data_IF_891888109997
#
_entry.id   IF_891888109997
#
_cell.length_a   1.000
_cell.length_b   1.000
_cell.length_c   1.000
_cell.angle_alpha   90.00
_cell.angle_beta   90.00
_cell.angle_gamma   90.00
#
_symmetry.space_group_name_H-M   'P 1'
#
loop_
_entity.id
_entity.type
_entity.pdbx_description
1 polymer ?
#
# COMPACT_ATOMS: atom_id res chain seq x y z
N UNK A 1 -1.58 50.74 -57.38
CA UNK A 1 -0.31 49.66 -56.30
C UNK A 1 -0.42 50.47 -54.90
N UNK A 2 -1.06 50.05 -54.02
CA UNK A 2 -1.39 49.06 -53.36
C UNK A 2 -2.46 48.85 -52.47
N UNK A 3 -3.41 48.08 -52.54
CA UNK A 3 -4.18 47.73 -51.25
C UNK A 3 -3.94 46.77 -50.23
N UNK A 4 -3.80 47.09 -49.38
CA UNK A 4 -3.25 46.38 -48.09
C UNK A 4 -4.83 45.90 -46.83
N UNK A 5 -4.51 43.87 -47.17
CA UNK A 5 -5.37 43.53 -46.37
C UNK A 5 -5.12 43.44 -44.82
N UNK A 6 -5.61 43.26 -44.18
CA UNK A 6 -5.83 42.90 -43.09
C UNK A 6 -6.51 41.55 -42.79
N UNK A 7 -5.84 40.38 -42.69
CA UNK A 7 -6.18 39.26 -42.48
C UNK A 7 -6.56 38.84 -40.50
N UNK A 8 -7.59 38.87 -39.85
CA UNK A 8 -7.81 38.64 -38.77
C UNK A 8 -7.74 37.09 -38.38
N UNK A 9 -6.85 36.98 -37.15
CA UNK A 9 -6.53 35.45 -36.90
C UNK A 9 -7.79 34.85 -35.74
N UNK A 10 -8.10 33.84 -35.92
CA UNK A 10 -9.49 33.73 -34.55
C UNK A 10 -8.27 33.20 -33.45
N UNK A 11 -9.28 33.28 -32.39
CA UNK A 11 -8.87 32.92 -31.00
C UNK A 11 -7.90 31.54 -30.55
N UNK A 12 -6.72 31.49 -29.96
CA UNK A 12 -6.04 30.32 -29.31
C UNK A 12 -5.58 30.67 -27.60
N UNK A 13 -7.13 31.53 -27.27
CA UNK A 13 -6.69 31.60 -26.00
C UNK A 13 -7.87 30.96 -24.76
N UNK A 14 -8.58 30.30 -25.42
CA UNK A 14 -9.98 29.81 -24.31
C UNK A 14 -9.48 28.29 -24.10
N UNK A 15 -8.83 27.97 -25.02
CA UNK A 15 -8.65 26.41 -24.54
C UNK A 15 -7.44 25.98 -23.68
N UNK A 16 -6.64 27.01 -23.65
CA UNK A 16 -5.42 26.44 -22.37
C UNK A 16 -5.71 26.80 -21.06
N UNK A 17 -6.95 27.66 -21.31
CA UNK A 17 -7.55 27.98 -19.41
C UNK A 17 -8.42 26.98 -18.83
N UNK A 18 -9.64 26.24 -19.82
CA UNK A 18 -10.26 25.14 -19.78
C UNK A 18 -9.04 24.04 -19.32
N UNK A 19 -7.82 23.19 -20.00
CA UNK A 19 -7.42 22.17 -19.11
C UNK A 19 -6.75 22.55 -17.98
N UNK A 20 -6.24 24.11 -17.40
CA UNK A 20 -5.96 24.05 -16.42
C UNK A 20 -6.83 24.13 -15.18
N UNK A 21 -8.12 24.62 -15.64
CA UNK A 21 -9.21 24.79 -14.17
C UNK A 21 -9.58 23.10 -14.33
N UNK A 22 -9.75 22.16 -15.14
CA UNK A 22 -9.60 20.69 -15.16
C UNK A 22 -9.10 20.21 -14.62
N UNK A 23 -7.41 20.32 -14.34
CA UNK A 23 -6.37 19.94 -13.81
C UNK A 23 -6.57 19.81 -11.88
N UNK A 24 -6.91 21.22 -11.89
CA UNK A 24 -7.34 21.90 -10.21
C UNK A 24 -7.82 21.47 -9.65
N UNK A 25 -9.11 21.53 -10.76
CA UNK A 25 -11.03 20.87 -10.13
C UNK A 25 -10.43 19.01 -9.90
N UNK A 26 -9.72 18.60 -10.12
CA UNK A 26 -9.28 16.61 -10.16
C UNK A 26 -8.80 17.03 -8.90
N UNK A 27 -7.10 17.88 -8.94
CA UNK A 27 -6.90 17.44 -7.64
C UNK A 27 -7.41 18.14 -6.38
N UNK A 28 -8.32 18.65 -6.21
CA UNK A 28 -8.97 19.48 -4.99
C UNK A 28 -10.06 18.16 -4.81
N UNK A 29 -10.78 17.54 -5.69
CA UNK A 29 -11.60 16.33 -5.65
C UNK A 29 -11.01 15.30 -4.74
N UNK A 30 -9.64 15.17 -5.42
CA UNK A 30 -8.61 13.61 -4.60
C UNK A 30 -8.69 14.16 -3.16
N UNK A 31 -7.91 15.46 -2.89
CA UNK A 31 -7.35 16.07 -1.63
C UNK A 31 -9.04 15.87 -0.50
N UNK A 32 -10.06 16.27 -1.20
CA UNK A 32 -11.53 16.41 -0.76
C UNK A 32 -11.60 15.00 -0.25
N UNK A 33 -11.77 13.98 -1.36
CA UNK A 33 -12.08 12.52 -1.05
C UNK A 33 -11.02 12.20 -0.14
N UNK A 34 -9.60 12.16 -0.52
CA UNK A 34 -8.74 11.42 0.69
C UNK A 34 -9.33 11.92 2.28
N UNK A 35 -9.65 13.23 2.60
CA UNK A 35 -9.95 13.75 3.74
C UNK A 35 -10.87 13.39 4.05
N UNK A 36 -12.11 12.66 3.59
CA UNK A 36 -13.22 12.37 3.47
C UNK A 36 -13.46 10.70 4.21
N UNK A 37 -11.96 10.04 3.68
CA UNK A 37 -11.48 8.78 3.68
C UNK A 37 -11.19 8.91 4.99
N UNK A 38 -10.27 9.76 5.73
CA UNK A 38 -9.25 9.54 6.65
C UNK A 38 -10.32 9.90 7.68
N UNK A 39 -11.15 10.68 7.79
CA UNK A 39 -12.60 10.63 8.61
C UNK A 39 -13.46 10.03 9.02
N UNK A 40 -14.10 8.84 7.95
CA UNK A 40 -14.91 7.57 7.64
C UNK A 40 -14.09 7.01 8.90
N UNK A 41 -12.47 6.59 8.34
CA UNK A 41 -11.66 5.23 8.88
C UNK A 41 -11.50 5.90 10.40
N UNK A 42 -11.32 7.22 10.67
CA UNK A 42 -11.16 7.19 12.32
C UNK A 42 -12.82 7.47 12.93
N UNK A 43 -13.65 7.53 12.18
CA UNK A 43 -15.03 6.91 13.15
C UNK A 43 -15.24 5.53 13.01
N UNK A 44 -14.71 5.12 11.65
CA UNK A 44 -15.35 3.52 12.07
C UNK A 44 -14.29 2.72 13.17
N UNK A 45 -13.13 3.46 13.13
CA UNK A 45 -12.30 2.91 14.36
C UNK A 45 -12.85 3.51 15.99
N UNK A 46 -13.36 4.82 15.55
CA UNK A 46 -14.15 5.27 17.11
C UNK A 46 -15.15 4.04 17.27
N UNK A 47 -15.85 3.77 16.36
CA UNK A 47 -16.98 3.13 16.53
C UNK A 47 -17.16 1.73 16.48
N UNK A 48 -15.24 1.11 16.25
CA UNK A 48 -14.94 -0.45 17.24
C UNK A 48 -15.43 -1.26 15.78
N UNK A 49 -15.77 -0.43 14.58
CA UNK A 49 -15.95 -1.20 12.90
C UNK A 49 -14.45 -1.80 12.45
N UNK A 50 -13.09 -1.03 13.12
CA UNK A 50 -11.92 -1.28 12.10
C UNK A 50 -11.03 -1.15 13.77
N UNK A 51 -10.14 -2.74 13.17
CA UNK A 51 -9.09 -2.73 14.17
C UNK A 51 -8.12 -1.67 14.23
N UNK A 52 -6.96 -1.39 14.80
CA UNK A 52 -5.69 -0.43 14.39
C UNK A 52 -5.30 -1.46 14.20
N UNK A 53 -4.00 -1.15 12.98
CA UNK A 53 -2.91 -2.44 12.80
C UNK A 53 -1.91 -2.80 14.22
N UNK A 54 -1.97 -4.25 14.33
CA UNK A 54 -1.30 -4.50 15.71
C UNK A 54 -0.78 -5.50 15.25
N UNK A 55 0.86 -5.70 15.79
CA UNK A 55 1.64 -7.17 15.91
C UNK A 55 1.89 -7.57 17.10
N UNK A 56 1.51 -8.71 17.84
CA UNK A 56 2.39 -9.22 18.61
C UNK A 56 3.21 -10.12 18.63
N UNK A 57 4.81 -9.68 19.32
CA UNK A 57 5.83 -10.40 19.04
C UNK A 57 5.91 -11.29 20.14
N UNK A 58 6.29 -12.39 20.20
CA UNK A 58 6.87 -13.91 21.62
C UNK A 58 7.85 -14.05 21.32
N UNK A 59 8.57 -14.15 22.50
CA UNK A 59 10.24 -14.40 22.83
C UNK A 59 10.26 -15.74 22.86
N UNK A 60 9.38 -16.68 22.55
CA UNK A 60 9.41 -18.20 22.15
C UNK A 60 8.50 -18.58 20.73
N UNK A 61 8.54 -19.61 20.51
CA UNK A 61 7.85 -19.93 19.56
C UNK A 61 6.74 -20.60 20.04
N UNK A 62 5.21 -20.94 18.75
CA UNK A 62 3.99 -21.16 18.94
C UNK A 62 3.46 -20.24 20.03
N UNK A 63 3.66 -18.85 20.13
CA UNK A 63 3.07 -17.95 20.51
C UNK A 63 3.02 -17.77 22.27
N UNK A 64 4.63 -18.30 22.61
CA UNK A 64 4.98 -18.69 24.09
C UNK A 64 6.02 -17.63 24.94
N UNK A 65 5.93 -17.72 26.23
CA UNK A 65 7.03 -16.86 26.73
C UNK A 65 6.48 -15.42 26.73
N UNK A 66 7.53 -14.35 27.16
CA UNK A 66 7.17 -12.86 26.73
C UNK A 66 6.14 -12.41 25.59
N UNK A 67 5.83 -11.50 25.61
CA UNK A 67 5.27 -10.55 24.65
C UNK A 67 5.70 -9.44 24.78
N UNK A 68 5.80 -8.66 23.38
CA UNK A 68 5.59 -7.32 23.70
C UNK A 68 4.42 -6.78 22.01
N UNK A 69 3.57 -5.56 22.21
CA UNK A 69 2.31 -5.53 20.77
C UNK A 69 2.63 -4.14 20.89
N UNK A 70 2.84 -4.01 18.86
CA UNK A 70 3.17 -2.99 18.28
C UNK A 70 2.24 -2.61 17.70
N UNK A 71 1.95 -0.98 17.76
CA UNK A 71 0.70 -0.56 16.83
C UNK A 71 1.34 -0.06 15.93
N UNK A 72 2.66 0.71 15.52
CA UNK A 72 3.42 1.78 15.08
C UNK A 72 4.72 1.27 14.39
N UNK A 73 6.07 1.86 13.98
CA UNK A 73 6.95 1.52 13.99
C UNK A 73 8.24 1.45 14.96
N UNK A 74 8.56 0.42 14.87
CA UNK A 74 9.25 0.41 16.07
C UNK A 74 11.10 -0.21 15.19
N UNK A 75 12.00 1.22 15.24
CA UNK A 75 13.19 1.38 14.99
C UNK A 75 14.23 0.32 15.60
N UNK A 76 13.91 -0.07 17.37
CA UNK A 76 14.91 -1.19 17.71
C UNK A 76 13.66 -1.32 18.79
N UNK A 77 13.69 -3.15 18.77
CA UNK A 77 13.03 -3.95 19.95
C UNK A 77 13.64 -4.03 20.67
N UNK A 78 15.00 -4.06 21.07
CA UNK A 78 16.36 -4.56 22.14
C UNK A 78 15.88 -4.05 23.54
N UNK A 79 14.71 -3.25 23.67
CA UNK A 79 14.37 -2.58 24.89
C UNK A 79 13.21 -3.49 25.29
N UNK A 80 12.32 -3.90 24.83
CA UNK A 80 11.39 -4.84 24.98
C UNK A 80 11.19 -5.90 25.57
N UNK A 81 12.20 -6.91 24.47
CA UNK A 81 12.55 -7.96 24.18
C UNK A 81 14.12 -8.46 24.29
N UNK A 82 14.21 -9.30 24.24
CA UNK A 82 15.73 -10.11 24.60
C UNK A 82 16.11 -10.68 23.29
N UNK A 83 14.81 -11.57 22.63
CA UNK A 83 14.46 -12.08 21.04
C UNK A 83 12.85 -12.06 20.96
N UNK A 84 13.14 -13.03 19.72
CA UNK A 84 11.78 -13.01 19.16
C UNK A 84 11.44 -14.41 17.81
N UNK A 85 10.57 -15.46 18.16
CA UNK A 85 10.51 -16.45 18.12
C UNK A 85 9.27 -16.62 17.09
N UNK A 86 8.50 -16.19 17.61
CA UNK A 86 6.94 -16.00 16.93
C UNK A 86 6.53 -14.88 16.93
N UNK A 87 5.48 -14.29 16.14
CA UNK A 87 4.46 -13.10 15.98
C UNK A 87 3.32 -13.61 15.41
N UNK A 88 2.15 -12.88 15.60
CA UNK A 88 1.23 -12.82 15.00
C UNK A 88 0.38 -11.07 14.94
N UNK A 89 0.40 -11.30 13.59
CA UNK A 89 -0.50 -10.23 12.99
C UNK A 89 -2.02 -10.21 13.01
N UNK A 90 -2.13 -9.36 14.04
CA UNK A 90 -4.23 -9.52 14.35
C UNK A 90 -4.91 -8.59 13.37
N UNK A 91 -4.08 -7.96 12.95
CA UNK A 91 -4.73 -6.52 12.01
C UNK A 91 -3.69 -5.30 11.07
N UNK A 92 -3.98 -5.19 9.57
CA UNK A 92 -2.89 -4.48 8.94
C UNK A 92 -1.82 -5.55 8.57
N UNK A 93 -0.69 -4.62 8.01
CA UNK A 93 0.41 -5.56 7.85
C UNK A 93 1.29 -4.55 7.84
N UNK A 94 2.89 -5.33 8.36
CA UNK A 94 4.25 -5.00 8.73
C UNK A 94 4.93 -5.31 8.19
N UNK A 95 5.90 -4.54 7.80
CA UNK A 95 7.63 -5.07 7.52
C UNK A 95 8.60 -5.28 8.64
N UNK A 96 8.71 -6.42 8.85
CA UNK A 96 9.75 -6.79 9.60
C UNK A 96 11.06 -6.81 9.46
N UNK A 97 12.04 -6.73 10.32
CA UNK A 97 13.93 -6.41 10.26
C UNK A 97 14.56 -7.55 10.95
N UNK A 98 15.35 -7.90 10.80
CA UNK A 98 16.56 -8.86 12.06
C UNK A 98 17.66 -7.80 12.19
N UNK A 99 17.29 -6.80 12.01
CA UNK A 99 18.58 -5.69 12.53
C UNK A 99 17.80 -4.30 13.10
N UNK A 100 18.46 -3.83 13.68
CA UNK A 100 17.53 -2.61 14.17
C UNK A 100 17.90 -1.38 12.92
N UNK A 101 16.67 -0.33 13.40
CA UNK A 101 16.98 0.87 12.22
C UNK A 101 16.20 0.18 10.77
N UNK A 102 15.60 -0.76 10.69
CA UNK A 102 14.68 -1.09 9.68
C UNK A 102 15.91 -1.56 8.50
N UNK A 103 16.54 -2.50 9.29
CA UNK A 103 18.01 -2.50 8.18
C UNK A 103 18.06 -4.37 8.28
N UNK A 104 18.80 -4.66 7.40
CA UNK A 104 19.35 -6.27 6.79
C UNK A 104 18.17 -7.40 6.07
N UNK A 105 17.87 -8.22 6.35
CA UNK A 105 16.78 -9.08 6.23
C UNK A 105 15.32 -8.52 6.34
N UNK A 106 14.40 -8.80 5.51
CA UNK A 106 13.12 -8.47 6.07
C UNK A 106 12.18 -8.91 4.90
N UNK A 107 10.93 -8.64 5.75
CA UNK A 107 9.81 -9.88 5.75
C UNK A 107 8.56 -9.13 5.86
N UNK A 108 6.96 -9.77 4.51
CA UNK A 108 6.03 -8.78 5.05
C UNK A 108 5.48 -9.55 5.41
N UNK A 109 4.97 -9.28 6.74
CA UNK A 109 3.68 -9.75 7.60
C UNK A 109 2.09 -9.40 6.96
N UNK A 110 1.10 -9.96 6.55
CA UNK A 110 -0.44 -9.62 6.55
C UNK A 110 -0.61 -10.20 8.22
N UNK A 111 -1.73 -10.08 8.21
CA UNK A 111 -3.06 -10.72 9.10
C UNK A 111 -2.70 -12.09 8.96
N UNK A 112 -2.68 -12.78 10.74
CA UNK A 112 -2.23 -14.33 10.11
C UNK A 112 -1.36 -14.19 11.29
N UNK A 113 -0.58 -15.92 11.58
CA UNK A 113 -0.40 -16.40 12.89
C UNK A 113 1.09 -17.06 12.52
N UNK A 114 2.47 -16.62 12.78
CA UNK A 114 3.28 -16.69 12.18
C UNK A 114 4.36 -17.78 13.95
N UNK A 115 3.78 -18.74 13.64
CA UNK A 115 4.53 -19.48 14.73
C UNK A 115 6.12 -20.04 14.85
N UNK A 116 6.33 -20.13 13.98
CA UNK A 116 7.95 -20.22 13.91
C UNK A 116 8.65 -19.11 12.91
N UNK A 117 9.01 -18.38 12.90
CA UNK A 117 9.71 -17.16 12.31
C UNK A 117 11.34 -17.18 11.85
N UNK A 118 11.93 -18.02 12.87
CA UNK A 118 13.13 -18.71 11.73
C UNK A 118 13.40 -19.68 11.36
N UNK A 119 12.77 -20.42 11.19
CA UNK A 119 12.56 -21.52 10.20
C UNK A 119 11.88 -21.45 9.27
N UNK A 120 10.64 -20.32 8.98
CA UNK A 120 10.08 -19.81 8.00
C UNK A 120 10.63 -18.85 7.10
N UNK A 121 11.69 -18.03 7.74
CA UNK A 121 12.25 -16.76 6.96
C UNK A 121 13.41 -16.95 7.07
N UNK A 122 14.51 -18.01 7.35
CA UNK A 122 15.63 -19.18 6.77
C UNK A 122 16.54 -17.93 7.87
N UNK A 123 16.46 -17.24 9.20
CA UNK A 123 17.02 -16.18 9.92
C UNK A 123 17.67 -17.25 10.65
N UNK A 124 19.29 -16.53 10.38
CA UNK A 124 20.41 -17.21 11.73
C UNK A 124 19.97 -15.57 13.37
N UNK A 125 19.26 -14.75 13.21
CA UNK A 125 18.79 -13.75 14.09
C UNK A 125 17.50 -13.65 14.04
N UNK A 126 16.73 -12.93 15.33
CA UNK A 126 15.41 -12.65 15.56
C UNK A 126 14.83 -11.12 15.40
N UNK A 127 13.94 -11.04 15.20
CA UNK A 127 12.98 -9.73 14.82
C UNK A 127 13.70 -8.50 15.47
N UNK A 128 14.28 -7.68 15.26
CA UNK A 128 14.86 -6.23 15.78
C UNK A 128 14.03 -5.17 15.32
N UNK A 129 13.70 -4.76 14.55
CA UNK A 129 12.70 -3.90 14.18
C UNK A 129 11.67 -4.08 13.17
N UNK A 130 10.47 -3.38 12.97
CA UNK A 130 9.33 -3.77 12.34
C UNK A 130 8.68 -1.85 11.60
N UNK A 131 7.96 -1.73 10.78
CA UNK A 131 7.66 -0.76 10.02
C UNK A 131 5.90 -1.39 9.36
N UNK A 132 5.04 -0.20 10.50
CA UNK A 132 4.02 -0.64 10.10
C UNK A 132 3.54 -0.50 8.94
N UNK A 133 2.41 -0.90 8.05
CA UNK A 133 2.62 -0.33 6.66
C UNK A 133 1.27 0.31 6.14
N UNK A 134 1.58 2.00 5.91
CA UNK A 134 0.07 2.48 5.94
C UNK A 134 -1.05 1.95 4.74
N UNK A 135 -2.10 1.66 5.36
CA UNK A 135 -3.40 1.29 4.57
C UNK A 135 -3.48 2.52 3.35
N UNK A 136 -3.38 1.98 2.19
CA UNK A 136 -3.40 2.97 1.22
C UNK A 136 -4.62 2.65 0.49
N UNK A 137 -5.26 3.25 -0.26
CA UNK A 137 -6.53 2.92 -0.90
C UNK A 137 -6.80 4.11 -2.68
N UNK A 138 -5.48 4.04 -2.77
CA UNK A 138 -5.42 5.29 -3.70
C UNK A 138 -4.80 4.32 -5.40
N UNK A 139 -4.55 4.83 -6.15
CA UNK A 139 -3.74 4.83 -7.51
C UNK A 139 -2.44 3.87 -7.35
N UNK A 140 -1.66 2.72 -7.50
CA UNK A 140 -0.38 2.54 -7.99
C UNK A 140 0.35 2.95 -9.03
N UNK A 141 1.21 3.49 -8.24
CA UNK A 141 2.21 4.04 -9.90
C UNK A 141 3.99 3.62 -8.99
N UNK A 142 4.65 3.18 -10.37
CA UNK A 142 5.65 3.25 -9.97
C UNK A 142 6.99 3.26 -11.66
N UNK A 143 7.82 3.94 -11.40
CA UNK A 143 8.90 3.76 -12.33
C UNK A 143 9.97 2.61 -12.30
N UNK A 144 10.15 2.27 -13.25
CA UNK A 144 11.58 1.43 -13.25
C UNK A 144 12.62 1.87 -14.34
N UNK A 145 13.48 2.10 -14.00
CA UNK A 145 15.10 1.93 -14.64
C UNK A 145 16.08 1.12 -15.06
N UNK A 146 16.50 1.26 -15.55
CA UNK A 146 17.91 0.06 -16.61
C UNK A 146 18.55 0.15 -15.59
N UNK A 147 19.28 1.62 -15.75
CA UNK A 147 20.29 2.12 -14.82
C UNK A 147 20.16 3.16 -13.14
N UNK A 148 21.26 3.56 -12.29
CA UNK A 148 21.07 4.27 -11.43
C UNK A 148 20.52 5.38 -12.19
N UNK A 149 20.54 6.37 -10.90
CA UNK A 149 19.87 8.13 -11.06
C UNK A 149 18.99 8.10 -11.79
N UNK A 150 18.31 7.26 -11.94
CA UNK A 150 16.79 7.45 -13.35
C UNK A 150 17.26 6.87 -15.15
N UNK A 151 18.51 6.56 -15.46
CA UNK A 151 18.80 6.42 -16.33
C UNK A 151 18.48 5.49 -17.66
N UNK A 152 18.75 5.54 -18.41
CA UNK A 152 18.43 4.21 -19.30
C UNK A 152 16.94 4.05 -19.65
N UNK A 153 16.29 2.97 -19.72
CA UNK A 153 15.54 2.71 -20.83
C UNK A 153 14.16 2.57 -19.19
N UNK A 154 13.25 3.66 -19.77
CA UNK A 154 11.87 3.29 -18.41
C UNK A 154 10.77 2.85 -18.60
N UNK A 155 10.07 2.33 -17.88
CA UNK A 155 8.88 1.59 -17.57
C UNK A 155 7.62 2.08 -16.38
N UNK A 156 6.96 2.91 -16.93
CA UNK A 156 5.81 2.65 -15.93
C UNK A 156 4.84 1.58 -15.90
N UNK A 157 4.50 1.52 -14.19
CA UNK A 157 3.83 0.46 -14.14
C UNK A 157 2.61 1.04 -12.95
N UNK A 158 1.31 0.02 -13.29
CA UNK A 158 0.31 0.65 -11.92
C UNK A 158 -0.37 -0.89 -11.20
N UNK A 159 0.42 -1.99 -12.10
CA UNK A 159 -0.15 -3.27 -11.73
C UNK A 159 1.24 -4.26 -11.60
N UNK A 160 0.79 -5.26 -11.15
CA UNK A 160 1.85 -6.52 -10.30
C UNK A 160 2.33 -6.97 -12.13
N UNK A 161 3.66 -7.15 -11.40
CA UNK A 161 4.53 -7.53 -12.54
C UNK A 161 5.51 -8.74 -11.92
N UNK A 162 4.69 -9.89 -12.34
CA UNK A 162 5.22 -11.36 -12.16
C UNK A 162 6.78 -11.37 -12.87
N UNK A 163 7.31 -11.24 -13.92
CA UNK A 163 8.58 -10.84 -14.59
C UNK A 163 9.11 -10.02 -15.38
N UNK A 164 9.93 -8.92 -15.17
CA UNK A 164 10.37 -7.73 -15.55
C UNK A 164 11.04 -7.88 -17.12
N UNK A 165 11.54 -9.20 -17.13
CA UNK A 165 12.29 -9.57 -18.08
C UNK A 165 11.13 -9.77 -19.22
N UNK A 166 10.22 -10.43 -18.89
CA UNK A 166 9.42 -11.13 -19.91
C UNK A 166 8.15 -10.10 -20.57
N UNK A 167 8.09 -9.22 -19.59
CA UNK A 167 6.92 -7.87 -19.63
C UNK A 167 7.64 -6.65 -20.57
N UNK A 168 8.80 -6.82 -19.91
CA UNK A 168 9.38 -4.98 -20.32
C UNK A 168 10.80 -5.81 -21.15
N UNK A 169 11.44 -6.78 -21.30
CA UNK A 169 12.23 -7.04 -22.00
C UNK A 169 14.00 -6.28 -21.12
N UNK A 170 13.46 -5.97 -19.93
CA UNK A 170 14.55 -5.47 -19.48
C UNK A 170 15.08 -6.37 -18.16
N UNK A 171 16.33 -6.57 -18.46
CA UNK A 171 17.30 -7.61 -17.78
C UNK A 171 17.94 -6.94 -16.09
N UNK A 172 18.18 -5.33 -15.93
CA UNK A 172 18.37 -5.39 -15.03
C UNK A 172 17.41 -3.95 -14.63
N UNK A 173 17.48 -3.70 -13.14
CA UNK A 173 16.66 -2.83 -12.91
C UNK A 173 17.60 -2.28 -11.63
N UNK A 174 17.60 -1.05 -12.15
CA UNK A 174 19.06 -0.32 -10.68
C UNK A 174 18.37 0.82 -10.46
N UNK A 175 17.20 1.26 -10.59
CA UNK A 175 17.00 2.80 -9.93
C UNK A 175 15.05 2.59 -10.35
N UNK A 176 14.41 2.64 -8.83
CA UNK A 176 12.89 3.47 -9.75
C UNK A 176 12.52 4.62 -8.95
N UNK A 177 11.28 5.06 -9.03
CA UNK A 177 10.51 5.74 -8.57
C UNK A 177 8.84 5.45 -8.17
N UNK A 178 8.72 5.70 -7.03
CA UNK A 178 7.45 5.08 -6.46
C UNK A 178 6.62 6.08 -6.09
N UNK A 179 5.59 6.48 -7.51
CA UNK A 179 5.27 7.53 -7.41
C UNK A 179 3.50 7.23 -6.19
N UNK A 180 3.12 6.45 -6.33
CA UNK A 180 1.93 6.36 -5.59
C UNK A 180 2.03 4.67 -5.18
N UNK A 181 1.58 4.50 -3.75
CA UNK A 181 1.45 3.13 -3.06
C UNK A 181 2.40 2.62 -2.96
N UNK A 182 2.52 1.70 -2.17
CA UNK A 182 3.47 0.45 -0.96
C UNK A 182 3.14 -0.71 -1.88
N UNK A 183 5.33 -1.19 -2.14
CA UNK A 183 5.00 -1.82 -3.59
C UNK A 183 6.35 -2.61 -2.62
N UNK A 184 6.15 -4.03 -2.78
CA UNK A 184 7.51 -5.39 -2.89
C UNK A 184 8.08 -5.48 -4.08
N UNK A 185 9.43 -5.43 -4.62
CA UNK A 185 10.09 -5.57 -5.35
C UNK A 185 11.03 -6.87 -4.66
N UNK A 186 10.92 -7.77 -5.60
CA UNK A 186 11.71 -9.05 -5.20
C UNK A 186 12.66 -9.86 -6.22
N UNK A 187 13.84 -10.37 -5.56
CA UNK A 187 14.76 -11.23 -6.57
C UNK A 187 14.32 -11.88 -7.69
N UNK A 188 13.54 -12.86 -7.51
CA UNK A 188 13.21 -13.93 -8.55
C UNK A 188 12.24 -13.90 -8.90
N UNK A 189 11.46 -14.14 -10.41
CA UNK A 189 10.29 -14.52 -10.98
C UNK A 189 9.12 -14.81 -10.01
N UNK A 190 7.77 -14.42 -10.36
CA UNK A 190 6.66 -14.73 -9.23
C UNK A 190 7.02 -14.70 -8.12
N UNK A 191 7.14 -13.64 -7.50
CA UNK A 191 7.64 -13.23 -6.10
C UNK A 191 8.10 -13.95 -5.01
N UNK A 192 9.65 -14.46 -5.64
CA UNK A 192 9.99 -15.09 -5.02
C UNK A 192 11.55 -14.47 -4.48
N UNK A 193 12.27 -15.13 -3.79
CA UNK A 193 13.66 -14.92 -3.04
C UNK A 193 13.68 -13.87 -2.43
N UNK A 194 15.00 -12.86 -1.44
CA UNK A 194 14.67 -12.07 -1.08
C UNK A 194 14.14 -11.02 -1.75
N UNK A 195 13.22 -9.67 -0.65
CA UNK A 195 12.15 -8.82 -1.41
C UNK A 195 12.64 -7.35 -0.50
N UNK A 196 12.60 -6.43 -1.20
CA UNK A 196 12.46 -5.44 -0.89
C UNK A 196 11.48 -4.46 -0.68
N UNK A 197 11.12 -3.85 0.46
CA UNK A 197 10.18 -2.93 0.69
C UNK A 197 9.66 -1.54 -0.35
N UNK A 198 9.47 -0.82 -0.80
CA UNK A 198 9.57 0.15 -1.49
C UNK A 198 8.22 0.87 -0.92
N UNK A 199 8.39 1.94 -0.40
CA UNK A 199 7.58 3.28 0.09
C UNK A 199 7.49 4.65 -1.33
N UNK A 200 6.13 5.30 -1.02
CA UNK A 200 6.91 6.33 -1.92
C UNK A 200 7.90 7.22 -2.01
N UNK A 201 8.73 7.49 -2.69
CA UNK A 201 9.91 8.08 -2.99
C UNK A 201 10.40 7.98 -4.09
N UNK A 202 11.71 8.37 -4.16
CA UNK A 202 12.94 8.09 -5.35
C UNK A 202 13.93 6.97 -4.76
N UNK A 203 14.35 6.07 -5.48
CA UNK A 203 15.45 5.16 -5.26
C UNK A 203 16.70 5.25 -6.10
N UNK A 204 17.69 6.13 -6.27
CA UNK A 204 18.45 6.39 -7.35
C UNK A 204 19.63 4.87 -7.49
N UNK A 205 19.48 4.52 -6.75
CA UNK A 205 20.69 3.42 -6.63
C UNK A 205 20.23 2.30 -5.35
N UNK A 206 19.92 0.65 -6.03
CA UNK A 206 20.04 0.18 -4.86
C UNK A 206 21.11 -0.54 -4.37
N UNK A 207 22.27 -0.08 -5.09
CA UNK A 207 23.23 -0.67 -4.42
C UNK A 207 23.91 0.06 -3.47
N UNK A 208 23.81 1.34 -3.67
CA UNK A 208 23.83 2.29 -2.22
C UNK A 208 23.16 1.73 -0.69
N UNK A 209 21.87 1.06 -1.43
CA UNK A 209 21.18 1.11 -0.39
C UNK A 209 21.18 -0.51 0.46
N UNK A 210 22.51 -0.91 -0.38
CA UNK A 210 22.99 -2.44 0.41
C UNK A 210 22.66 -4.09 -0.64
N UNK A 211 21.76 -3.45 -1.90
CA UNK A 211 21.42 -4.17 -2.29
C UNK A 211 21.99 -4.50 -3.80
N UNK A 212 23.49 -4.35 -3.61
CA UNK A 212 23.88 -4.21 -4.75
C UNK A 212 24.44 -5.33 -5.45
N UNK A 213 24.24 -6.52 -4.54
CA UNK A 213 23.90 -8.30 -5.72
C UNK A 213 22.77 -7.92 -5.92
N UNK A 214 21.96 -7.48 -5.77
CA UNK A 214 20.50 -8.28 -5.82
C UNK A 214 20.30 -7.92 -7.11
N UNK A 215 19.16 -8.64 -8.00
CA UNK A 215 18.58 -7.87 -8.82
C UNK A 215 17.38 -8.53 -8.81
N UNK A 216 16.26 -6.98 -9.25
CA UNK A 216 15.24 -6.98 -8.81
C UNK A 216 14.12 -7.61 -10.36
N UNK A 217 13.61 -8.45 -10.11
CA UNK A 217 12.72 -9.39 -11.26
C UNK A 217 11.33 -9.66 -11.31
N UNK A 218 10.75 -9.35 -10.34
CA UNK A 218 9.44 -9.22 -10.29
C UNK A 218 8.81 -8.21 -8.96
N UNK A 219 7.79 -7.82 -9.34
CA UNK A 219 7.36 -6.42 -7.99
C UNK A 219 5.72 -6.72 -7.50
N UNK A 220 5.15 -6.63 -7.17
CA UNK A 220 3.77 -6.62 -6.68
C UNK A 220 3.38 -5.38 -5.64
N UNK A 221 2.15 -5.12 -5.75
CA UNK A 221 1.50 -3.83 -4.84
C UNK A 221 1.08 -4.25 -3.60
N UNK A 222 0.91 -3.54 -2.60
CA UNK A 222 0.91 -4.29 -1.52
C UNK A 222 -0.49 -3.80 -1.15
N UNK A 223 -1.51 -4.33 -1.49
CA UNK A 223 -2.84 -4.44 -1.33
C UNK A 223 -3.53 -4.71 -0.17
N UNK A 224 -3.86 -3.96 0.75
CA UNK A 224 -4.23 -4.18 1.56
C UNK A 224 -5.70 -5.30 1.75
N UNK A 225 -5.40 -6.23 2.78
CA UNK A 225 -6.24 -7.39 3.13
C UNK A 225 -7.69 -6.99 3.73
N UNK A 226 -8.39 -5.80 3.90
CA UNK A 226 -9.34 -5.06 4.45
C UNK A 226 -11.01 -5.91 4.02
N UNK A 227 -10.17 -6.57 2.31
CA UNK A 227 -11.69 -7.15 1.59
C UNK A 227 -11.63 -8.28 3.19
N UNK A 228 -10.86 -9.01 3.58
CA UNK A 228 -11.38 -10.14 4.16
C UNK A 228 -12.01 -9.43 5.58
N UNK A 229 -11.88 -8.49 6.17
CA UNK A 229 -12.21 -8.02 7.49
C UNK A 229 -13.42 -7.27 7.08
N UNK A 230 -13.40 -6.63 5.63
CA UNK A 230 -15.03 -6.07 5.74
C UNK A 230 -15.48 -7.29 5.71
N UNK A 231 -15.44 -8.00 5.02
CA UNK A 231 -16.70 -9.32 4.46
C UNK A 231 -16.81 -10.29 5.93
N UNK A 232 -15.72 -10.08 6.71
CA UNK A 232 -16.03 -11.03 8.08
C UNK A 232 -17.10 -9.99 8.82
N UNK A 233 -16.97 -8.69 9.27
CA UNK A 233 -17.82 -7.73 9.76
C UNK A 233 -19.15 -7.77 9.10
N UNK A 234 -19.27 -8.09 8.17
CA UNK A 234 -20.70 -8.43 7.20
C UNK A 234 -21.28 -9.54 7.52
N UNK A 235 -20.70 -10.96 7.48
CA UNK A 235 -20.80 -12.22 7.98
C UNK A 235 -21.32 -12.05 9.74
N UNK A 236 -20.83 -11.15 10.61
CA UNK A 236 -21.02 -11.42 11.55
C UNK A 236 -22.67 -10.56 11.91
N UNK A 237 -22.67 -9.23 11.13
CA UNK A 237 -23.93 -8.63 11.08
C UNK A 237 -24.69 -9.84 10.24
N UNK A 238 -25.29 -10.71 9.42
CA UNK A 238 -25.96 -11.18 8.76
C UNK A 238 -26.57 -12.06 9.84
N UNK A 239 -25.61 -12.64 10.64
CA UNK A 239 -25.57 -13.59 11.80
C UNK A 239 -26.46 -13.05 13.40
N UNK A 240 -26.39 -11.63 12.95
CA UNK A 240 -26.85 -10.60 14.32
C UNK A 240 -28.43 -10.14 13.77
N UNK A 241 -28.67 -10.55 12.51
CA UNK A 241 -30.06 -9.92 12.20
C UNK A 241 -31.37 -9.92 12.84
N UNK A 242 -31.64 -9.59 14.23
CA UNK A 242 -33.20 -9.13 14.70
C UNK A 242 -33.35 -8.38 13.57
N UNK A 243 -34.32 -8.90 12.79
CA UNK A 243 -35.25 -8.12 11.66
C UNK A 243 -35.80 -6.92 11.85
N UNK A 244 -35.16 -5.92 11.81
CA UNK A 244 -35.69 -4.36 12.36
C UNK A 244 -34.76 -3.28 11.29
N UNK A 245 -33.75 -3.73 10.30
CA UNK A 245 -33.86 -2.45 9.16
C UNK A 245 -33.86 -3.32 7.50
N UNK A 246 -35.09 -2.72 6.92
CA UNK A 246 -34.74 -2.80 5.36
C UNK A 246 -34.10 -2.27 4.70
N UNK A 247 -33.14 -2.02 4.79
CA UNK A 247 -32.36 -1.24 3.75
C UNK A 247 -32.73 -1.67 2.03
N UNK A 248 -33.14 -0.73 1.17
CA UNK A 248 -33.33 -0.80 -0.17
C UNK A 248 -32.09 -0.17 -0.58
N UNK A 249 -31.11 -1.00 -1.00
CA UNK A 249 -30.04 -0.44 -1.92
C UNK A 249 -30.59 -0.41 -3.09
N UNK A 250 -30.83 0.74 -3.77
CA UNK A 250 -30.07 0.73 -5.21
C UNK A 250 -29.37 1.12 -6.06
N UNK A 251 -28.70 -0.24 -6.71
CA UNK A 251 -27.63 -0.82 -6.92
C UNK A 251 -28.02 0.53 -8.67
N UNK A 252 -27.00 1.81 -8.71
CA UNK A 252 -26.69 2.85 -9.89
C UNK A 252 -25.40 2.41 -10.46
N UNK A 253 -25.35 1.60 -11.84
CA UNK A 253 -23.72 1.43 -12.53
C UNK A 253 -23.86 2.74 -13.37
N UNK A 254 -22.75 2.94 -12.88
CA UNK A 254 -22.36 4.38 -13.81
C UNK A 254 -20.22 4.32 -13.88
N UNK A 255 -20.00 3.64 -14.38
CA UNK A 255 -18.76 3.93 -14.98
C UNK A 255 -17.64 3.84 -14.62
N UNK A 256 -17.26 4.11 -13.41
CA UNK A 256 -15.78 4.18 -12.93
C UNK A 256 -15.49 3.57 -11.71
N UNK A 257 -16.09 2.22 -11.74
CA UNK A 257 -15.32 1.39 -10.60
C UNK A 257 -15.11 1.49 -9.29
N UNK A 258 -15.94 2.62 -8.22
CA UNK A 258 -15.79 2.91 -7.09
C UNK A 258 -17.52 2.80 -6.75
N UNK A 259 -18.04 2.29 -5.78
CA UNK A 259 -19.39 1.28 -5.09
C UNK A 259 -19.09 2.44 -4.13
N UNK A 260 -20.29 3.54 -4.48
CA UNK A 260 -20.41 4.89 -3.07
C UNK A 260 -21.51 4.06 -2.35
N UNK A 261 -21.26 4.08 -1.10
CA UNK A 261 -22.57 3.50 -0.46
C UNK A 261 -22.64 5.35 0.38
N UNK A 262 -24.27 5.23 -0.13
CA UNK A 262 -25.01 6.77 0.33
C UNK A 262 -25.86 5.85 2.15
N UNK A 263 -25.51 6.03 2.92
CA UNK A 263 -25.87 5.85 3.92
C UNK A 263 -27.05 6.92 4.43
N UNK A 264 -28.30 6.75 4.31
CA UNK A 264 -29.06 7.52 5.40
C UNK A 264 -29.70 6.86 6.41
N UNK A 265 -29.90 7.56 7.23
CA UNK A 265 -30.05 7.31 8.49
C UNK A 265 -32.05 7.86 8.26
N UNK A 266 -33.19 7.33 7.90
CA UNK A 266 -33.97 7.54 8.35
C UNK A 266 -34.53 7.38 9.55
N UNK A 267 -34.65 8.36 10.73
CA UNK A 267 -35.83 7.72 11.73
C UNK A 267 -37.16 7.63 11.81
N UNK A 268 -37.87 6.88 12.15
CA UNK A 268 -39.13 6.68 12.12
C UNK A 268 -39.59 7.73 12.59
N UNK A 269 -40.44 8.80 12.18
CA UNK A 269 -41.69 9.49 12.49
C UNK A 269 -42.38 8.60 13.99
N UNK A 270 -42.75 9.09 15.28
CA UNK A 270 -43.60 8.51 16.11
C UNK A 270 -45.18 9.03 15.65
#
# INVERSE_FOLDING_TARGET
>A
MKAEQEQEQPLISSQHEQHRHEHEGQGKQSLGNKKKYFFLYQQCIFNGWFSLPQIIFYEERNFMGRHYECMSDCADMSSYMSRCHSCRVESGCFMVYDRPNYMGNQYFFRRGEYADCMSMMGWRDWIRSCRMIPMYRGSYRMRIYERENFGGQMYEMMDDCDSIMDRYRMSDCMSCHVMDGHWLMYEQPHYRGRMMYMRPGEYRSFREMGYGGMRFTSMRRIMDSWQDDVHEAWRVQELQGDGIWRHEVHEHEEDHGFLVLNMSSSMPDE
#
